data_IF_293142994778
#
_entry.id   IF_293142994778
#
_cell.length_a   1.000
_cell.length_b   1.000
_cell.length_c   1.000
_cell.angle_alpha   90.00
_cell.angle_beta   90.00
_cell.angle_gamma   90.00
#
_symmetry.space_group_name_H-M   'P 1'
#
loop_
_entity.id
_entity.type
_entity.pdbx_description
1 polymer ?
#
# COMPACT_ATOMS: atom_id res chain seq x y z
N UNK A 1 -16.19 1.19 4.81
CA UNK A 1 -14.80 0.74 4.18
C UNK A 1 -14.44 2.08 3.72
N UNK A 2 -13.55 2.63 4.12
CA UNK A 2 -12.64 4.12 3.43
C UNK A 2 -11.59 3.20 2.14
N UNK A 3 -11.63 3.74 1.52
CA UNK A 3 -10.61 3.38 0.12
C UNK A 3 -9.32 4.43 -0.32
N UNK A 4 -8.02 4.18 0.13
CA UNK A 4 -7.07 5.13 -0.10
C UNK A 4 -6.39 5.08 -1.49
N UNK A 5 -5.93 6.13 -1.92
CA UNK A 5 -4.90 5.56 -3.16
C UNK A 5 -4.05 5.23 -2.95
N UNK A 6 -2.90 4.53 -3.56
CA UNK A 6 -1.83 4.06 -3.36
C UNK A 6 -1.20 3.75 -4.48
N UNK A 7 0.14 4.32 -4.05
CA UNK A 7 0.92 3.84 -4.97
C UNK A 7 2.27 2.79 -4.93
N UNK A 8 2.36 2.14 -5.46
CA UNK A 8 2.88 0.74 -5.53
C UNK A 8 4.28 1.15 -5.89
N UNK A 9 5.42 0.97 -4.83
CA UNK A 9 6.77 0.98 -5.06
C UNK A 9 7.54 -0.22 -5.47
N UNK A 10 7.11 -1.50 -4.80
CA UNK A 10 8.22 -2.57 -5.03
C UNK A 10 6.62 -3.61 -4.52
N UNK A 11 7.34 -4.72 -5.89
CA UNK A 11 7.02 -5.95 -5.38
C UNK A 11 7.87 -6.89 -4.73
N UNK A 12 7.46 -7.84 -3.39
CA UNK A 12 8.72 -7.93 -2.77
C UNK A 12 8.85 -9.66 -2.91
N UNK A 13 7.29 -9.76 -2.70
CA UNK A 13 6.99 -11.16 -2.98
C UNK A 13 5.74 -11.53 -3.42
N UNK A 14 5.56 -12.98 -3.92
CA UNK A 14 4.17 -13.07 -4.79
C UNK A 14 2.42 -12.87 -3.57
N UNK A 15 2.91 -12.20 -2.85
CA UNK A 15 1.82 -11.97 -1.90
C UNK A 15 1.94 -10.40 -1.01
N UNK A 16 3.27 -10.12 -0.69
CA UNK A 16 3.82 -9.36 -0.25
C UNK A 16 4.38 -7.97 -1.20
N UNK A 17 3.69 -6.82 -0.90
CA UNK A 17 4.24 -5.48 -1.59
C UNK A 17 4.33 -4.12 -0.86
N UNK A 18 5.41 -3.28 -1.10
CA UNK A 18 5.99 -2.04 -0.55
C UNK A 18 4.98 -1.01 -1.35
N UNK A 19 3.92 -0.29 -0.82
CA UNK A 19 3.20 0.68 -0.74
C UNK A 19 3.44 1.71 -0.57
N UNK A 20 3.05 2.97 -0.95
CA UNK A 20 2.93 4.56 -0.64
C UNK A 20 1.41 4.67 -0.76
N UNK A 21 0.82 4.53 0.56
CA UNK A 21 -0.64 5.27 1.04
C UNK A 21 -0.65 6.66 0.88
N UNK A 22 -1.61 7.29 0.37
CA UNK A 22 -2.12 8.67 0.36
C UNK A 22 -3.36 8.76 1.12
N UNK A 23 -3.17 9.32 2.45
CA UNK A 23 -4.21 9.47 3.42
C UNK A 23 -4.64 10.67 3.42
N UNK A 24 -4.36 11.89 1.82
CA UNK A 24 -4.82 13.35 1.94
C UNK A 24 -3.77 14.46 2.97
N UNK A 25 -4.07 15.44 2.71
CA UNK A 25 -3.42 16.22 3.55
C UNK A 25 -2.16 16.29 3.67
N UNK A 26 -1.69 15.66 2.46
CA UNK A 26 -0.26 15.63 2.17
C UNK A 26 0.74 14.53 3.13
N UNK A 27 -0.24 13.74 3.41
CA UNK A 27 0.36 12.85 4.60
C UNK A 27 -0.10 11.58 3.68
N UNK A 28 1.60 11.01 3.68
CA UNK A 28 1.77 9.66 3.04
C UNK A 28 2.25 8.51 4.01
N UNK A 29 2.00 7.80 3.87
CA UNK A 29 2.09 6.47 4.72
C UNK A 29 3.28 5.18 3.60
N UNK A 30 4.16 5.04 4.23
CA UNK A 30 4.87 3.70 3.17
C UNK A 30 4.74 2.61 4.19
N UNK A 31 3.65 1.69 4.08
CA UNK A 31 3.66 0.31 4.64
C UNK A 31 4.23 -0.75 3.56
N UNK A 32 4.15 -2.45 4.28
CA UNK A 32 4.24 -3.28 3.64
C UNK A 32 2.77 -4.06 3.42
N UNK A 33 2.67 -3.85 2.54
CA UNK A 33 1.13 -5.10 2.73
C UNK A 33 1.52 -6.14 1.92
N UNK A 34 0.86 -6.95 3.15
CA UNK A 34 0.26 -8.40 2.40
C UNK A 34 -0.86 -8.41 1.83
N UNK A 35 -1.33 -8.92 0.84
CA UNK A 35 -2.62 -9.17 0.11
C UNK A 35 -3.30 -10.21 0.96
N UNK A 36 -4.67 -9.79 1.06
CA UNK A 36 -5.50 -10.31 2.23
C UNK A 36 -6.31 -11.52 1.36
N UNK A 37 -6.16 -12.52 1.60
CA UNK A 37 -6.64 -14.33 0.42
C UNK A 37 -6.12 -14.44 -0.58
N UNK A 38 -4.88 -14.40 -0.28
CA UNK A 38 -3.69 -15.23 -1.03
C UNK A 38 -2.65 -15.98 -0.45
#
# INVERSE_FOLDING_TARGET
MYNYKAKLLRVVDGDTVDAEIDLGFKIFIKERIRLMGI
#
